data_IF_231598848471
#
_entry.id   IF_231598848471
#
_cell.length_a   1.000
_cell.length_b   1.000
_cell.length_c   1.000
_cell.angle_alpha   90.00
_cell.angle_beta   90.00
_cell.angle_gamma   90.00
#
_symmetry.space_group_name_H-M   'P 1'
#
loop_
_entity.id
_entity.type
_entity.pdbx_description
1 polymer ?
2 non-polymer ?
3 non-polymer ?
4 water ?
#
# COMPACT_ATOMS: atom_id res chain seq x y z
N UNK A 26 -0.15 21.02 0.35
CA UNK A 26 -0.60 19.77 0.93
C UNK A 26 -1.51 19.01 -0.04
N UNK A 27 -2.35 19.75 -0.77
CA UNK A 27 -3.32 19.15 -1.70
C UNK A 27 -2.63 18.96 -3.04
N UNK A 28 -2.45 17.72 -3.45
CA UNK A 28 -1.68 17.40 -4.65
C UNK A 28 -2.61 17.16 -5.83
N UNK A 29 -2.31 17.82 -6.94
CA UNK A 29 -3.18 17.78 -8.10
C UNK A 29 -3.21 16.38 -8.70
N UNK A 30 -4.42 15.93 -9.04
CA UNK A 30 -4.62 14.68 -9.77
C UNK A 30 -5.15 15.06 -11.16
N UNK A 31 -4.30 15.20 -12.17
CA UNK A 31 -4.79 15.75 -13.45
C UNK A 31 -5.94 14.97 -14.04
N UNK A 32 -5.93 13.64 -13.93
CA UNK A 32 -6.90 12.79 -14.63
C UNK A 32 -7.53 11.81 -13.65
N UNK A 33 -8.87 11.72 -13.69
CA UNK A 33 -9.62 10.81 -12.86
C UNK A 33 -9.98 9.55 -13.61
N UNK A 34 -10.06 8.45 -12.89
CA UNK A 34 -10.54 7.19 -13.44
C UNK A 34 -12.06 7.08 -13.38
N UNK A 35 -12.53 5.87 -13.63
CA UNK A 35 -13.95 5.57 -13.68
C UNK A 35 -14.61 5.87 -12.33
N UNK A 36 -15.82 6.41 -12.39
CA UNK A 36 -16.58 6.69 -11.18
C UNK A 36 -17.10 5.38 -10.59
N UNK A 37 -16.94 5.22 -9.27
CA UNK A 37 -17.38 4.00 -8.59
C UNK A 37 -18.46 4.26 -7.55
N UNK A 38 -18.74 5.51 -7.20
CA UNK A 38 -19.72 5.75 -6.15
C UNK A 38 -19.88 7.22 -5.86
N UNK A 39 -20.95 7.52 -5.12
CA UNK A 39 -21.24 8.89 -4.74
C UNK A 39 -22.09 8.85 -3.48
N UNK A 40 -21.75 9.72 -2.52
CA UNK A 40 -22.48 9.81 -1.29
C UNK A 40 -23.11 11.16 -1.08
N UNK A 41 -23.43 11.51 0.16
CA UNK A 41 -24.03 12.80 0.44
C UNK A 41 -23.06 13.95 0.24
N UNK A 42 -21.76 13.69 0.30
CA UNK A 42 -20.78 14.77 0.11
C UNK A 42 -19.72 14.47 -0.94
N UNK A 43 -19.42 13.19 -1.19
CA UNK A 43 -18.24 12.88 -2.01
C UNK A 43 -18.58 12.04 -3.22
N UNK A 44 -17.87 12.31 -4.32
CA UNK A 44 -17.77 11.43 -5.47
C UNK A 44 -16.46 10.65 -5.37
N UNK A 45 -16.49 9.38 -5.74
CA UNK A 45 -15.35 8.50 -5.59
C UNK A 45 -15.00 7.91 -6.95
N UNK A 46 -13.70 7.95 -7.27
CA UNK A 46 -13.22 7.54 -8.59
C UNK A 46 -12.04 6.60 -8.41
N UNK A 47 -11.92 5.65 -9.35
CA UNK A 47 -10.68 4.90 -9.49
C UNK A 47 -9.52 5.87 -9.68
N UNK A 48 -8.40 5.58 -9.02
CA UNK A 48 -7.17 6.28 -9.30
C UNK A 48 -6.52 5.70 -10.56
N UNK A 49 -6.21 6.58 -11.52
CA UNK A 49 -5.49 6.13 -12.70
C UNK A 49 -4.02 5.87 -12.42
N UNK A 50 -3.43 6.60 -11.46
CA UNK A 50 -2.02 6.43 -11.15
C UNK A 50 -1.74 5.15 -10.36
N UNK A 51 -2.75 4.58 -9.67
CA UNK A 51 -2.57 3.39 -8.86
C UNK A 51 -3.87 2.59 -8.78
N UNK A 52 -3.90 1.37 -9.32
CA UNK A 52 -5.16 0.60 -9.31
C UNK A 52 -5.63 0.19 -7.92
N UNK A 53 -4.75 0.21 -6.92
CA UNK A 53 -5.15 -0.15 -5.57
C UNK A 53 -5.82 1.01 -4.83
N UNK A 54 -5.88 2.19 -5.43
CA UNK A 54 -6.35 3.40 -4.76
C UNK A 54 -7.54 4.00 -5.50
N UNK A 55 -8.23 4.87 -4.81
CA UNK A 55 -9.32 5.66 -5.37
C UNK A 55 -9.17 7.11 -4.92
N UNK A 56 -9.80 7.99 -5.67
CA UNK A 56 -9.79 9.42 -5.45
C UNK A 56 -11.18 9.79 -4.95
N UNK A 57 -11.26 10.31 -3.73
CA UNK A 57 -12.53 10.63 -3.08
C UNK A 57 -12.62 12.14 -2.93
N UNK A 58 -13.49 12.78 -3.73
CA UNK A 58 -13.54 14.23 -3.86
C UNK A 58 -14.86 14.78 -3.32
N UNK A 59 -14.75 15.83 -2.51
CA UNK A 59 -15.92 16.53 -2.03
C UNK A 59 -16.57 17.31 -3.17
N UNK A 60 -17.86 17.08 -3.39
CA UNK A 60 -18.57 17.81 -4.42
C UNK A 60 -18.81 19.24 -3.94
N UNK A 61 -18.77 20.21 -4.85
CA UNK A 61 -18.94 21.61 -4.44
C UNK A 61 -20.26 21.84 -3.71
N UNK A 62 -20.19 22.57 -2.60
CA UNK A 62 -21.36 22.94 -1.84
C UNK A 62 -21.75 21.97 -0.74
N UNK A 63 -21.15 20.78 -0.69
CA UNK A 63 -21.61 19.77 0.26
C UNK A 63 -21.14 20.02 1.69
N UNK A 64 -20.04 20.76 1.89
CA UNK A 64 -19.49 20.98 3.21
C UNK A 64 -19.87 22.35 3.79
N UNK A 65 -20.75 23.09 3.12
CA UNK A 65 -21.30 24.30 3.71
C UNK A 65 -20.24 25.32 4.05
N UNK A 66 -20.27 25.81 5.28
CA UNK A 66 -19.41 26.92 5.68
C UNK A 66 -18.02 26.48 6.13
N UNK A 67 -17.82 25.19 6.40
CA UNK A 67 -16.47 24.69 6.65
C UNK A 67 -15.78 24.44 5.32
N UNK A 68 -14.62 25.04 5.07
CA UNK A 68 -13.88 24.67 3.84
C UNK A 68 -13.73 23.15 3.72
N UNK A 69 -14.01 22.64 2.51
CA UNK A 69 -13.84 21.23 2.25
C UNK A 69 -12.43 20.76 2.56
N UNK A 70 -11.43 21.63 2.37
CA UNK A 70 -10.07 21.29 2.74
C UNK A 70 -10.00 20.81 4.19
N UNK A 71 -10.73 21.47 5.08
CA UNK A 71 -10.67 21.09 6.50
C UNK A 71 -11.34 19.75 6.75
N UNK A 72 -12.40 19.42 6.00
CA UNK A 72 -12.95 18.08 6.10
C UNK A 72 -11.99 17.01 5.61
N UNK A 73 -11.36 17.24 4.48
CA UNK A 73 -10.40 16.29 3.94
C UNK A 73 -9.27 16.05 4.93
N UNK A 74 -8.69 17.12 5.47
CA UNK A 74 -7.61 16.97 6.42
C UNK A 74 -8.04 16.15 7.63
N UNK A 75 -9.24 16.45 8.15
CA UNK A 75 -9.74 15.75 9.31
C UNK A 75 -10.02 14.29 9.00
N UNK A 76 -10.45 13.99 7.79
CA UNK A 76 -10.64 12.59 7.39
C UNK A 76 -9.30 11.84 7.38
N UNK A 77 -8.28 12.45 6.76
CA UNK A 77 -6.96 11.84 6.73
C UNK A 77 -6.39 11.68 8.13
N UNK A 78 -6.43 12.75 8.93
CA UNK A 78 -5.85 12.71 10.26
C UNK A 78 -6.57 11.70 11.15
N UNK A 79 -7.90 11.69 11.11
CA UNK A 79 -8.64 10.77 11.97
C UNK A 79 -8.39 9.33 11.56
N UNK A 80 -8.29 9.07 10.26
CA UNK A 80 -7.94 7.74 9.78
C UNK A 80 -6.58 7.30 10.37
N UNK A 81 -5.62 8.21 10.40
CA UNK A 81 -4.30 7.86 10.91
C UNK A 81 -4.34 7.66 12.42
N UNK A 82 -5.13 8.46 13.13
CA UNK A 82 -5.27 8.26 14.57
C UNK A 82 -5.88 6.89 14.87
N UNK A 83 -6.91 6.52 14.14
CA UNK A 83 -7.57 5.23 14.35
C UNK A 83 -6.62 4.07 14.00
N UNK A 84 -5.90 4.20 12.89
CA UNK A 84 -4.90 3.21 12.54
C UNK A 84 -3.88 3.07 13.66
N UNK A 85 -3.44 4.20 14.23
CA UNK A 85 -2.46 4.19 15.32
C UNK A 85 -3.02 3.48 16.55
N UNK A 86 -4.33 3.61 16.80
CA UNK A 86 -5.00 2.97 17.90
C UNK A 86 -5.32 1.49 17.66
N UNK A 87 -5.04 0.98 16.46
CA UNK A 87 -5.23 -0.43 16.18
C UNK A 87 -6.53 -0.78 15.48
N UNK A 88 -7.33 0.20 15.12
CA UNK A 88 -8.59 -0.08 14.44
C UNK A 88 -8.38 -0.48 12.99
N UNK A 89 -9.27 -1.30 12.44
CA UNK A 89 -9.25 -1.57 11.00
C UNK A 89 -9.86 -0.39 10.25
N UNK A 90 -9.11 0.16 9.31
CA UNK A 90 -9.54 1.36 8.60
C UNK A 90 -9.36 1.20 7.10
N UNK A 91 -10.19 1.92 6.34
CA UNK A 91 -9.87 2.19 4.94
C UNK A 91 -8.69 3.17 4.96
N UNK A 92 -7.51 2.71 4.60
CA UNK A 92 -6.33 3.55 4.80
C UNK A 92 -6.40 4.76 3.86
N UNK A 93 -5.92 5.90 4.34
CA UNK A 93 -5.89 7.13 3.57
C UNK A 93 -4.44 7.58 3.46
N UNK A 94 -4.05 8.10 2.29
CA UNK A 94 -2.62 8.30 2.02
C UNK A 94 -2.23 9.74 1.74
N UNK A 95 -3.11 10.54 1.14
CA UNK A 95 -2.71 11.89 0.77
C UNK A 95 -3.95 12.74 0.52
N UNK A 96 -3.74 14.06 0.62
CA UNK A 96 -4.73 15.03 0.21
C UNK A 96 -4.53 15.31 -1.27
N UNK A 97 -5.64 15.37 -2.01
CA UNK A 97 -5.62 15.52 -3.46
C UNK A 97 -6.65 16.55 -3.88
N UNK A 98 -6.50 17.02 -5.12
CA UNK A 98 -7.42 17.97 -5.72
C UNK A 98 -7.49 17.71 -7.22
N UNK A 99 -8.64 18.06 -7.81
CA UNK A 99 -8.86 17.89 -9.25
C UNK A 99 -9.89 18.90 -9.69
N UNK A 100 -9.50 19.83 -10.57
CA UNK A 100 -10.40 20.83 -11.10
C UNK A 100 -11.05 21.65 -9.98
N UNK A 101 -10.27 21.98 -8.95
CA UNK A 101 -10.75 22.78 -7.86
C UNK A 101 -11.54 22.05 -6.79
N UNK A 102 -11.84 20.77 -6.97
CA UNK A 102 -12.46 19.95 -5.93
C UNK A 102 -11.34 19.25 -5.14
N UNK A 103 -11.52 19.15 -3.83
CA UNK A 103 -10.49 18.63 -2.96
C UNK A 103 -11.00 17.34 -2.30
N UNK A 104 -10.05 16.52 -1.90
CA UNK A 104 -10.38 15.29 -1.21
C UNK A 104 -9.20 14.50 -0.75
N UNK A 105 -9.38 13.18 -0.71
CA UNK A 105 -8.45 12.25 -0.10
C UNK A 105 -8.24 11.08 -1.05
N UNK A 106 -6.99 10.65 -1.19
CA UNK A 106 -6.65 9.42 -1.88
C UNK A 106 -6.67 8.30 -0.86
N UNK A 107 -7.39 7.21 -1.16
CA UNK A 107 -7.56 6.12 -0.21
C UNK A 107 -7.36 4.77 -0.89
N UNK A 108 -7.25 3.72 -0.08
CA UNK A 108 -7.29 2.37 -0.63
C UNK A 108 -8.65 2.10 -1.26
N UNK A 109 -8.63 1.45 -2.42
CA UNK A 109 -9.85 1.07 -3.12
C UNK A 109 -10.29 -0.29 -2.58
N UNK A 110 -11.52 -0.35 -2.06
CA UNK A 110 -12.09 -1.59 -1.54
C UNK A 110 -13.03 -2.11 -2.61
N UNK A 111 -12.62 -3.15 -3.34
CA UNK A 111 -13.40 -3.63 -4.47
C UNK A 111 -14.67 -4.32 -4.00
N UNK A 112 -15.78 -4.00 -4.66
CA UNK A 112 -17.09 -4.56 -4.35
C UNK A 112 -17.49 -4.28 -2.90
N UNK A 113 -17.08 -3.13 -2.38
CA UNK A 113 -17.39 -2.77 -1.01
C UNK A 113 -18.87 -2.53 -0.81
N UNK A 114 -19.38 -2.96 0.34
CA UNK A 114 -20.73 -2.65 0.78
C UNK A 114 -20.68 -1.56 1.84
N UNK A 115 -21.55 -0.57 1.72
CA UNK A 115 -21.68 0.49 2.71
C UNK A 115 -22.51 0.01 3.90
N UNK A 116 -21.96 0.20 5.11
CA UNK A 116 -22.66 -0.26 6.30
C UNK A 116 -24.03 0.39 6.42
N UNK A 117 -24.13 1.67 6.07
CA UNK A 117 -25.40 2.39 6.21
C UNK A 117 -26.49 1.74 5.37
N UNK A 118 -26.15 1.26 4.17
CA UNK A 118 -27.13 0.54 3.36
C UNK A 118 -27.60 -0.72 4.07
N UNK A 119 -26.68 -1.40 4.76
CA UNK A 119 -27.04 -2.66 5.42
C UNK A 119 -27.94 -2.39 6.62
N UNK A 120 -27.53 -1.46 7.49
CA UNK A 120 -28.33 -1.17 8.68
C UNK A 120 -29.65 -0.50 8.30
N UNK A 121 -29.68 0.27 7.21
CA UNK A 121 -30.92 0.83 6.68
C UNK A 121 -31.79 -0.20 5.98
N UNK A 122 -31.35 -1.45 5.86
CA UNK A 122 -32.06 -2.48 5.11
C UNK A 122 -32.25 -2.09 3.64
N UNK A 123 -31.36 -1.25 3.11
CA UNK A 123 -31.39 -0.93 1.69
C UNK A 123 -30.71 -2.04 0.86
N UNK A 124 -29.72 -2.70 1.44
CA UNK A 124 -29.04 -3.84 0.84
C UNK A 124 -28.92 -4.94 1.90
N UNK A 125 -28.55 -6.14 1.45
CA UNK A 125 -28.42 -7.29 2.32
C UNK A 125 -27.01 -7.87 2.17
N UNK A 126 -26.47 -8.34 3.29
CA UNK A 126 -25.22 -9.09 3.25
C UNK A 126 -25.44 -10.37 2.42
N UNK A 127 -24.40 -10.87 1.75
CA UNK A 127 -24.50 -12.18 1.12
C UNK A 127 -24.69 -13.29 2.14
N UNK A 128 -25.21 -14.42 1.66
CA UNK A 128 -25.45 -15.56 2.54
C UNK A 128 -24.16 -16.27 2.98
N UNK A 129 -23.06 -16.03 2.29
CA UNK A 129 -21.84 -16.81 2.48
C UNK A 129 -21.48 -16.94 3.95
N UNK A 130 -21.15 -18.16 4.37
CA UNK A 130 -20.88 -18.41 5.78
C UNK A 130 -19.59 -17.71 6.22
N UNK A 131 -18.50 -17.91 5.48
CA UNK A 131 -17.24 -17.30 5.87
C UNK A 131 -17.34 -15.79 5.83
N UNK A 132 -18.14 -15.26 4.90
CA UNK A 132 -18.33 -13.82 4.82
C UNK A 132 -18.97 -13.30 6.09
N UNK A 133 -20.09 -13.88 6.50
CA UNK A 133 -20.73 -13.38 7.71
C UNK A 133 -19.87 -13.62 8.94
N UNK A 134 -19.06 -14.70 8.94
CA UNK A 134 -18.16 -14.93 10.07
C UNK A 134 -17.14 -13.81 10.18
N UNK A 135 -16.61 -13.35 9.05
CA UNK A 135 -15.67 -12.22 9.09
C UNK A 135 -16.37 -10.95 9.60
N UNK A 136 -17.60 -10.71 9.16
CA UNK A 136 -18.32 -9.53 9.65
C UNK A 136 -18.50 -9.63 11.16
N UNK A 137 -18.91 -10.81 11.65
CA UNK A 137 -19.13 -10.99 13.09
C UNK A 137 -17.84 -10.77 13.87
N UNK A 138 -16.77 -11.48 13.50
CA UNK A 138 -15.52 -11.38 14.27
C UNK A 138 -14.92 -9.97 14.20
N UNK A 139 -14.98 -9.33 13.03
CA UNK A 139 -14.42 -8.00 12.92
C UNK A 139 -15.23 -6.99 13.72
N UNK A 140 -16.56 -7.11 13.70
CA UNK A 140 -17.37 -6.24 14.55
C UNK A 140 -17.08 -6.49 16.03
N UNK A 141 -16.95 -7.76 16.43
CA UNK A 141 -16.56 -8.04 17.81
C UNK A 141 -15.26 -7.33 18.18
N UNK A 142 -14.28 -7.36 17.29
CA UNK A 142 -12.96 -6.78 17.60
C UNK A 142 -13.04 -5.27 17.67
N UNK A 143 -13.84 -4.65 16.82
CA UNK A 143 -14.00 -3.20 16.85
C UNK A 143 -14.70 -2.79 18.15
N UNK A 144 -15.79 -3.46 18.49
CA UNK A 144 -16.49 -3.17 19.75
C UNK A 144 -15.57 -3.37 20.93
N UNK A 145 -14.83 -4.48 20.92
CA UNK A 145 -13.90 -4.78 22.00
C UNK A 145 -12.92 -3.64 22.23
N UNK A 146 -12.35 -3.11 21.15
CA UNK A 146 -11.38 -2.02 21.26
C UNK A 146 -12.04 -0.71 21.68
N UNK A 147 -13.21 -0.41 21.12
CA UNK A 147 -13.95 0.78 21.53
C UNK A 147 -14.22 0.76 23.03
N UNK A 148 -14.68 -0.39 23.53
CA UNK A 148 -15.02 -0.50 24.95
C UNK A 148 -13.79 -0.36 25.83
N UNK A 149 -12.69 -0.99 25.44
CA UNK A 149 -11.49 -0.98 26.27
C UNK A 149 -10.83 0.40 26.28
N UNK A 150 -10.63 0.99 25.11
CA UNK A 150 -10.01 2.31 25.03
C UNK A 150 -10.92 3.43 25.56
N UNK A 151 -12.24 3.24 25.48
CA UNK A 151 -13.21 4.28 25.82
C UNK A 151 -13.00 5.53 24.96
N UNK A 152 -13.19 5.34 23.66
CA UNK A 152 -13.13 6.44 22.70
C UNK A 152 -14.44 6.46 21.93
N UNK A 153 -14.77 7.63 21.39
CA UNK A 153 -15.96 7.86 20.59
C UNK A 153 -15.50 8.33 19.22
N UNK A 154 -16.08 7.75 18.17
CA UNK A 154 -15.73 8.08 16.79
C UNK A 154 -16.94 8.76 16.17
N UNK A 155 -16.78 10.03 15.82
CA UNK A 155 -17.87 10.78 15.22
C UNK A 155 -18.21 10.23 13.84
N UNK A 156 -19.52 10.09 13.58
CA UNK A 156 -20.01 9.63 12.28
C UNK A 156 -19.43 8.27 11.90
N UNK A 157 -19.42 7.34 12.87
CA UNK A 157 -18.80 6.04 12.64
C UNK A 157 -19.60 5.25 11.61
N UNK A 158 -18.91 4.82 10.54
CA UNK A 158 -19.52 3.99 9.50
C UNK A 158 -18.39 3.16 8.90
N UNK A 159 -18.76 2.19 8.05
CA UNK A 159 -17.80 1.22 7.57
C UNK A 159 -18.04 0.86 6.11
N UNK A 160 -16.98 0.35 5.49
CA UNK A 160 -17.07 -0.43 4.26
C UNK A 160 -16.82 -1.90 4.62
N UNK A 161 -17.60 -2.79 4.00
CA UNK A 161 -17.38 -4.24 4.12
C UNK A 161 -16.80 -4.74 2.81
N UNK A 162 -15.60 -5.34 2.88
CA UNK A 162 -14.93 -5.76 1.66
C UNK A 162 -15.48 -7.10 1.19
N UNK A 163 -15.00 -7.57 0.02
CA UNK A 163 -15.62 -8.70 -0.64
C UNK A 163 -15.48 -9.99 0.16
N UNK A 164 -14.59 -10.03 1.15
CA UNK A 164 -14.47 -11.19 2.03
C UNK A 164 -15.28 -11.04 3.32
N UNK A 165 -15.93 -9.90 3.53
CA UNK A 165 -16.67 -9.64 4.74
C UNK A 165 -15.89 -8.92 5.85
N UNK A 166 -14.66 -8.51 5.60
CA UNK A 166 -13.93 -7.72 6.58
C UNK A 166 -14.51 -6.31 6.70
N UNK A 167 -14.51 -5.79 7.93
CA UNK A 167 -15.18 -4.52 8.24
C UNK A 167 -14.11 -3.44 8.47
N UNK A 168 -14.20 -2.37 7.68
CA UNK A 168 -13.21 -1.30 7.67
C UNK A 168 -13.89 0.04 7.93
N UNK A 169 -13.38 0.76 8.93
CA UNK A 169 -13.89 2.09 9.26
C UNK A 169 -13.60 3.03 8.10
N UNK A 170 -14.63 3.79 7.68
CA UNK A 170 -14.50 4.69 6.55
C UNK A 170 -15.08 6.04 6.92
N UNK A 171 -14.48 7.10 6.37
CA UNK A 171 -14.91 8.48 6.60
C UNK A 171 -15.09 8.84 8.08
N UNK A 172 -14.13 8.53 8.94
CA UNK A 172 -14.26 8.96 10.34
C UNK A 172 -13.99 10.45 10.44
N UNK A 173 -14.85 11.17 11.18
CA UNK A 173 -14.73 12.62 11.27
C UNK A 173 -13.95 13.09 12.49
N UNK A 174 -13.88 12.27 13.54
CA UNK A 174 -13.08 12.60 14.72
C UNK A 174 -13.03 11.38 15.61
N UNK A 175 -12.06 11.38 16.52
CA UNK A 175 -11.98 10.37 17.57
C UNK A 175 -11.55 11.07 18.85
N UNK A 176 -12.27 10.81 19.94
CA UNK A 176 -11.97 11.44 21.22
C UNK A 176 -12.21 10.43 22.33
N UNK A 177 -11.45 10.58 23.40
CA UNK A 177 -11.68 9.82 24.63
C UNK A 177 -12.97 10.29 25.28
N UNK A 178 -13.95 9.39 25.35
CA UNK A 178 -15.30 9.69 25.82
C UNK A 178 -16.04 8.35 25.90
N UNK A 179 -17.28 8.41 26.35
CA UNK A 179 -18.08 7.20 26.41
C UNK A 179 -18.14 6.52 25.05
N UNK A 180 -17.81 5.23 24.95
CA UNK A 180 -17.87 4.54 23.66
C UNK A 180 -19.25 3.99 23.31
N UNK A 181 -20.26 4.26 24.14
CA UNK A 181 -21.53 3.53 24.01
C UNK A 181 -22.19 3.79 22.67
N UNK A 182 -22.18 5.04 22.21
CA UNK A 182 -22.81 5.36 20.92
C UNK A 182 -22.09 4.70 19.76
N UNK A 183 -20.76 4.72 19.78
CA UNK A 183 -20.01 4.09 18.70
C UNK A 183 -20.25 2.59 18.70
N UNK A 184 -20.23 1.98 19.89
CA UNK A 184 -20.47 0.54 19.99
C UNK A 184 -21.83 0.19 19.41
N UNK A 185 -22.86 0.93 19.79
CA UNK A 185 -24.20 0.73 19.22
C UNK A 185 -24.13 0.77 17.69
N UNK A 186 -23.29 1.65 17.14
CA UNK A 186 -23.12 1.73 15.70
C UNK A 186 -22.63 0.41 15.12
N UNK A 187 -21.59 -0.16 15.73
CA UNK A 187 -21.05 -1.43 15.26
C UNK A 187 -22.06 -2.54 15.47
N UNK A 188 -22.74 -2.55 16.62
CA UNK A 188 -23.70 -3.59 16.93
C UNK A 188 -24.82 -3.63 15.92
N UNK A 189 -25.24 -2.46 15.44
CA UNK A 189 -26.21 -2.34 14.36
C UNK A 189 -25.82 -3.23 13.18
N UNK A 190 -24.57 -3.08 12.74
CA UNK A 190 -24.14 -3.81 11.55
C UNK A 190 -23.95 -5.28 11.86
N UNK A 191 -23.33 -5.58 13.00
CA UNK A 191 -23.10 -6.97 13.38
C UNK A 191 -24.39 -7.77 13.45
N UNK A 192 -25.49 -7.13 13.89
CA UNK A 192 -26.71 -7.87 14.10
C UNK A 192 -27.16 -8.57 12.82
N UNK A 193 -26.90 -7.96 11.66
CA UNK A 193 -27.28 -8.59 10.40
C UNK A 193 -26.46 -9.85 10.15
N UNK A 194 -25.17 -9.82 10.47
CA UNK A 194 -24.37 -11.02 10.32
C UNK A 194 -24.76 -12.05 11.36
N UNK A 195 -24.94 -11.62 12.62
CA UNK A 195 -25.36 -12.52 13.68
C UNK A 195 -26.66 -13.21 13.32
N UNK A 196 -27.62 -12.47 12.76
CA UNK A 196 -28.89 -13.09 12.37
C UNK A 196 -28.69 -14.11 11.26
N UNK A 197 -27.82 -13.81 10.31
CA UNK A 197 -27.55 -14.76 9.23
C UNK A 197 -26.93 -16.05 9.75
N UNK A 198 -26.00 -15.93 10.71
CA UNK A 198 -25.31 -17.11 11.22
C UNK A 198 -26.23 -17.97 12.08
N UNK A 199 -27.27 -17.39 12.65
CA UNK A 199 -28.28 -18.19 13.35
C UNK A 199 -29.24 -18.89 12.39
N UNK A 200 -29.28 -18.46 11.12
CA UNK A 200 -30.20 -19.02 10.14
C UNK A 200 -29.48 -19.61 8.93
N UNK B 26 -0.60 3.77 -20.75
CA UNK B 26 -0.07 2.99 -19.66
C UNK B 26 0.87 3.85 -18.81
N UNK B 27 1.60 4.76 -19.45
CA UNK B 27 2.55 5.62 -18.75
C UNK B 27 1.84 6.87 -18.28
N UNK B 28 1.66 6.99 -16.97
CA UNK B 28 0.86 8.07 -16.39
C UNK B 28 1.76 9.25 -16.03
N UNK B 29 1.35 10.44 -16.46
CA UNK B 29 2.18 11.61 -16.23
C UNK B 29 2.23 11.93 -14.74
N UNK B 30 3.42 12.26 -14.25
CA UNK B 30 3.62 12.72 -12.88
C UNK B 30 4.16 14.15 -12.96
N UNK B 31 3.29 15.15 -12.77
CA UNK B 31 3.72 16.53 -13.05
C UNK B 31 4.87 16.98 -12.18
N UNK B 32 4.80 16.73 -10.88
CA UNK B 32 5.75 17.26 -9.90
C UNK B 32 6.37 16.09 -9.14
N UNK B 33 7.69 16.00 -9.20
CA UNK B 33 8.41 15.01 -8.43
C UNK B 33 8.75 15.54 -7.04
N UNK B 34 8.97 14.62 -6.10
CA UNK B 34 9.45 14.96 -4.78
C UNK B 34 10.96 15.01 -4.73
N UNK B 35 11.48 15.03 -3.49
CA UNK B 35 12.92 15.13 -3.28
C UNK B 35 13.64 13.89 -3.81
N UNK B 36 14.76 14.11 -4.48
CA UNK B 36 15.53 13.00 -5.04
C UNK B 36 16.18 12.21 -3.91
N UNK B 37 16.08 10.88 -3.97
CA UNK B 37 16.61 10.02 -2.92
C UNK B 37 17.90 9.35 -3.36
N UNK B 38 18.02 9.04 -4.65
CA UNK B 38 19.25 8.43 -5.12
C UNK B 38 19.27 8.29 -6.63
N UNK B 39 20.36 7.70 -7.10
CA UNK B 39 20.59 7.52 -8.53
C UNK B 39 21.45 6.28 -8.71
N UNK B 40 21.12 5.50 -9.73
CA UNK B 40 21.89 4.32 -10.04
C UNK B 40 22.52 4.40 -11.41
N UNK B 41 22.88 3.25 -11.99
CA UNK B 41 23.49 3.24 -13.30
C UNK B 41 22.49 3.56 -14.39
N UNK B 42 21.17 3.46 -14.11
CA UNK B 42 20.17 3.73 -15.13
C UNK B 42 19.08 4.69 -14.68
N UNK B 43 18.80 4.75 -13.38
CA UNK B 43 17.65 5.48 -12.89
C UNK B 43 18.02 6.54 -11.86
N UNK B 44 17.21 7.61 -11.84
CA UNK B 44 17.09 8.52 -10.72
C UNK B 44 15.79 8.19 -10.00
N UNK B 45 15.83 8.20 -8.67
CA UNK B 45 14.69 7.84 -7.86
C UNK B 45 14.31 9.03 -6.98
N UNK B 46 13.02 9.31 -6.91
CA UNK B 46 12.53 10.49 -6.22
C UNK B 46 11.41 10.09 -5.28
N UNK B 47 11.31 10.83 -4.17
CA UNK B 47 10.11 10.73 -3.35
C UNK B 47 8.89 11.05 -4.18
N UNK B 48 7.81 10.32 -3.94
CA UNK B 48 6.52 10.66 -4.52
C UNK B 48 5.90 11.78 -3.73
N UNK B 49 5.38 12.80 -4.42
CA UNK B 49 4.60 13.84 -3.75
C UNK B 49 3.16 13.40 -3.49
N UNK B 50 2.63 12.52 -4.33
CA UNK B 50 1.25 12.06 -4.23
C UNK B 50 1.08 10.90 -3.26
N UNK B 51 2.16 10.33 -2.72
CA UNK B 51 2.07 9.26 -1.74
C UNK B 51 3.42 9.06 -1.05
N UNK B 52 3.53 9.43 0.23
CA UNK B 52 4.85 9.35 0.90
C UNK B 52 5.34 7.92 1.11
N UNK B 53 4.53 6.91 0.86
CA UNK B 53 4.99 5.54 0.90
C UNK B 53 5.57 5.06 -0.43
N UNK B 54 5.59 5.91 -1.45
CA UNK B 54 6.04 5.51 -2.77
C UNK B 54 7.17 6.40 -3.25
N UNK B 55 7.91 5.89 -4.24
CA UNK B 55 8.93 6.66 -4.93
C UNK B 55 8.71 6.52 -6.42
N UNK B 56 9.21 7.51 -7.16
CA UNK B 56 9.13 7.56 -8.61
C UNK B 56 10.54 7.28 -9.14
N UNK B 57 10.67 6.18 -9.90
CA UNK B 57 11.96 5.72 -10.40
C UNK B 57 11.99 5.90 -11.91
N UNK B 58 12.80 6.85 -12.38
CA UNK B 58 12.81 7.28 -13.77
C UNK B 58 14.11 6.92 -14.46
N UNK B 59 13.98 6.28 -15.63
CA UNK B 59 15.14 5.97 -16.45
C UNK B 59 15.74 7.26 -17.02
N UNK B 60 17.04 7.42 -16.87
CA UNK B 60 17.71 8.55 -17.51
C UNK B 60 17.93 8.25 -18.99
N UNK B 61 17.96 9.28 -19.83
CA UNK B 61 18.32 9.07 -21.23
C UNK B 61 19.78 8.66 -21.34
N UNK B 62 20.07 7.80 -22.33
CA UNK B 62 21.43 7.41 -22.60
C UNK B 62 21.98 6.35 -21.68
N UNK B 63 21.13 5.75 -20.84
CA UNK B 63 21.52 4.68 -19.94
C UNK B 63 20.95 3.34 -20.34
N UNK B 64 20.13 3.30 -21.39
CA UNK B 64 19.36 2.12 -21.74
C UNK B 64 19.86 1.41 -22.98
N UNK B 65 20.75 2.02 -23.75
CA UNK B 65 21.18 1.44 -25.00
C UNK B 65 20.20 1.71 -26.12
N UNK B 66 19.93 0.70 -26.94
CA UNK B 66 19.04 0.86 -28.10
C UNK B 66 17.60 0.45 -27.82
N UNK B 67 17.36 -0.41 -26.84
CA UNK B 67 16.00 -0.85 -26.54
C UNK B 67 15.29 0.26 -25.75
N UNK B 68 14.07 0.64 -26.12
CA UNK B 68 13.45 1.81 -25.47
C UNK B 68 13.15 1.56 -24.00
N UNK B 69 13.42 2.57 -23.19
CA UNK B 69 13.28 2.42 -21.74
C UNK B 69 11.85 2.09 -21.34
N UNK B 70 10.86 2.46 -22.15
CA UNK B 70 9.50 2.04 -21.90
C UNK B 70 9.39 0.53 -21.76
N UNK B 71 10.22 -0.21 -22.51
CA UNK B 71 10.20 -1.66 -22.44
C UNK B 71 10.92 -2.19 -21.20
N UNK B 72 12.00 -1.52 -20.78
CA UNK B 72 12.62 -1.88 -19.51
C UNK B 72 11.70 -1.63 -18.33
N UNK B 73 11.03 -0.48 -18.33
CA UNK B 73 10.07 -0.17 -17.27
C UNK B 73 8.97 -1.21 -17.23
N UNK B 74 8.35 -1.47 -18.37
CA UNK B 74 7.30 -2.48 -18.47
C UNK B 74 7.78 -3.84 -17.98
N UNK B 75 8.96 -4.25 -18.41
CA UNK B 75 9.54 -5.51 -17.95
C UNK B 75 9.72 -5.51 -16.44
N UNK B 76 10.23 -4.41 -15.90
CA UNK B 76 10.43 -4.32 -14.45
C UNK B 76 9.13 -4.50 -13.68
N UNK B 77 8.05 -3.86 -14.13
CA UNK B 77 6.78 -4.01 -13.46
C UNK B 77 6.24 -5.42 -13.60
N UNK B 78 6.31 -5.99 -14.81
CA UNK B 78 5.78 -7.33 -15.01
C UNK B 78 6.55 -8.36 -14.20
N UNK B 79 7.89 -8.28 -14.22
CA UNK B 79 8.69 -9.26 -13.48
C UNK B 79 8.46 -9.13 -11.97
N UNK B 80 8.29 -7.91 -11.47
CA UNK B 80 7.97 -7.75 -10.06
C UNK B 80 6.68 -8.50 -9.71
N UNK B 81 5.63 -8.30 -10.49
CA UNK B 81 4.36 -8.96 -10.19
C UNK B 81 4.48 -10.47 -10.31
N UNK B 82 5.27 -10.95 -11.27
CA UNK B 82 5.49 -12.38 -11.38
C UNK B 82 6.14 -12.96 -10.13
N UNK B 83 7.20 -12.30 -9.64
CA UNK B 83 7.88 -12.79 -8.44
C UNK B 83 6.97 -12.72 -7.24
N UNK B 84 6.18 -11.66 -7.14
CA UNK B 84 5.19 -11.55 -6.06
C UNK B 84 4.22 -12.72 -6.12
N UNK B 85 3.68 -13.00 -7.31
CA UNK B 85 2.77 -14.13 -7.47
C UNK B 85 3.43 -15.44 -7.03
N UNK B 86 4.73 -15.60 -7.33
CA UNK B 86 5.47 -16.79 -6.96
C UNK B 86 5.85 -16.83 -5.50
N UNK B 87 5.53 -15.79 -4.75
CA UNK B 87 5.72 -15.77 -3.32
C UNK B 87 7.01 -15.13 -2.83
N UNK B 88 7.78 -14.48 -3.72
CA UNK B 88 9.04 -13.88 -3.32
C UNK B 88 8.79 -12.55 -2.62
N UNK B 89 9.70 -12.12 -1.74
CA UNK B 89 9.65 -10.75 -1.18
C UNK B 89 10.24 -9.77 -2.18
N UNK B 90 9.46 -8.75 -2.54
CA UNK B 90 9.83 -7.81 -3.59
C UNK B 90 9.58 -6.39 -3.11
N UNK B 91 10.34 -5.45 -3.66
CA UNK B 91 9.94 -4.05 -3.65
C UNK B 91 8.75 -3.90 -4.60
N UNK B 92 7.56 -3.72 -4.06
CA UNK B 92 6.37 -3.78 -4.90
C UNK B 92 6.34 -2.61 -5.88
N UNK B 93 5.86 -2.87 -7.10
CA UNK B 93 5.77 -1.91 -8.18
C UNK B 93 4.30 -1.73 -8.53
N UNK B 94 3.87 -0.48 -8.72
CA UNK B 94 2.46 -0.16 -8.79
C UNK B 94 2.00 0.38 -10.14
N UNK B 95 2.84 1.11 -10.86
CA UNK B 95 2.39 1.70 -12.12
C UNK B 95 3.58 2.17 -12.93
N UNK B 96 3.35 2.33 -14.24
CA UNK B 96 4.28 2.95 -15.14
C UNK B 96 4.00 4.44 -15.16
N UNK B 97 5.07 5.24 -15.10
CA UNK B 97 4.96 6.68 -14.96
C UNK B 97 5.87 7.36 -15.99
N UNK B 98 5.66 8.66 -16.16
CA UNK B 98 6.50 9.48 -17.02
C UNK B 98 6.57 10.88 -16.43
N UNK B 99 7.67 11.57 -16.69
CA UNK B 99 7.88 12.92 -16.18
C UNK B 99 8.82 13.68 -17.11
N UNK B 100 8.30 14.72 -17.75
CA UNK B 100 9.10 15.62 -18.58
C UNK B 100 10.08 14.86 -19.48
N UNK B 101 9.53 13.92 -20.25
CA UNK B 101 10.30 13.20 -21.24
C UNK B 101 10.91 11.90 -20.75
N UNK B 102 10.93 11.65 -19.45
CA UNK B 102 11.48 10.43 -18.90
C UNK B 102 10.35 9.47 -18.53
N UNK B 103 10.65 8.17 -18.57
CA UNK B 103 9.68 7.13 -18.22
C UNK B 103 10.24 6.27 -17.10
N UNK B 104 9.35 5.59 -16.39
CA UNK B 104 9.79 4.75 -15.29
C UNK B 104 8.66 4.03 -14.56
N UNK B 105 8.87 3.80 -13.27
CA UNK B 105 7.98 2.97 -12.46
C UNK B 105 7.76 3.64 -11.11
N UNK B 106 6.54 3.57 -10.63
CA UNK B 106 6.22 3.95 -9.26
C UNK B 106 6.30 2.71 -8.38
N UNK B 107 7.07 2.80 -7.29
CA UNK B 107 7.30 1.65 -6.43
C UNK B 107 7.16 2.04 -4.97
N UNK B 108 7.12 1.03 -4.11
CA UNK B 108 7.16 1.30 -2.67
C UNK B 108 8.50 1.94 -2.31
N UNK B 109 8.44 2.92 -1.42
CA UNK B 109 9.64 3.58 -0.92
C UNK B 109 10.14 2.83 0.31
N UNK B 110 11.41 2.43 0.29
CA UNK B 110 12.06 1.74 1.39
C UNK B 110 12.96 2.76 2.07
N UNK B 111 12.51 3.34 3.16
CA UNK B 111 13.31 4.39 3.78
C UNK B 111 14.57 3.80 4.41
N UNK B 112 15.69 4.50 4.22
CA UNK B 112 16.99 4.10 4.75
C UNK B 112 17.43 2.75 4.18
N UNK B 113 17.09 2.49 2.93
CA UNK B 113 17.40 1.22 2.30
C UNK B 113 18.90 1.12 2.05
N UNK B 114 19.41 -0.10 2.18
CA UNK B 114 20.78 -0.44 1.79
C UNK B 114 20.72 -1.24 0.49
N UNK B 115 21.48 -0.82 -0.50
CA UNK B 115 21.58 -1.56 -1.75
C UNK B 115 22.48 -2.78 -1.55
N UNK B 116 21.98 -3.97 -1.90
CA UNK B 116 22.79 -5.17 -1.73
C UNK B 116 24.11 -5.08 -2.49
N UNK B 117 24.09 -4.44 -3.67
CA UNK B 117 25.32 -4.31 -4.45
C UNK B 117 26.37 -3.48 -3.71
N UNK B 118 25.95 -2.47 -2.96
CA UNK B 118 26.88 -1.71 -2.14
C UNK B 118 27.48 -2.59 -1.04
N UNK B 119 26.68 -3.49 -0.47
CA UNK B 119 27.16 -4.36 0.60
C UNK B 119 28.16 -5.37 0.08
N UNK B 120 27.82 -6.05 -1.03
CA UNK B 120 28.69 -7.11 -1.51
C UNK B 120 29.95 -6.56 -2.17
N UNK B 121 29.90 -5.33 -2.66
CA UNK B 121 31.10 -4.66 -3.18
C UNK B 121 31.85 -3.89 -2.09
N UNK B 122 31.42 -4.00 -0.84
CA UNK B 122 32.08 -3.36 0.30
C UNK B 122 32.18 -1.84 0.10
N UNK B 123 31.15 -1.26 -0.48
CA UNK B 123 30.96 0.19 -0.47
C UNK B 123 30.20 0.66 0.76
N UNK B 124 29.40 -0.22 1.36
CA UNK B 124 28.67 0.07 2.60
C UNK B 124 28.64 -1.17 3.44
N UNK B 125 28.50 -0.98 4.75
CA UNK B 125 28.52 -2.08 5.70
C UNK B 125 27.12 -2.39 6.22
N UNK B 126 26.91 -3.64 6.61
CA UNK B 126 25.74 -3.98 7.40
C UNK B 126 25.94 -3.47 8.83
N UNK B 127 24.88 -3.00 9.49
CA UNK B 127 24.99 -2.71 10.93
C UNK B 127 25.29 -3.98 11.71
N UNK B 128 25.77 -3.78 12.94
CA UNK B 128 26.10 -4.87 13.83
C UNK B 128 24.89 -5.42 14.60
N UNK B 129 23.74 -4.78 14.47
CA UNK B 129 22.58 -5.13 15.29
C UNK B 129 22.21 -6.60 15.11
N UNK B 130 21.92 -7.27 16.22
CA UNK B 130 21.66 -8.71 16.18
C UNK B 130 20.39 -9.02 15.40
N UNK B 131 19.28 -8.40 15.76
CA UNK B 131 18.02 -8.70 15.09
C UNK B 131 18.09 -8.37 13.61
N UNK B 132 18.77 -7.26 13.27
CA UNK B 132 18.92 -6.85 11.87
C UNK B 132 19.61 -7.94 11.06
N UNK B 133 20.73 -8.46 11.56
CA UNK B 133 21.43 -9.51 10.84
C UNK B 133 20.66 -10.83 10.82
N UNK B 134 19.92 -11.15 11.87
CA UNK B 134 19.11 -12.37 11.83
C UNK B 134 18.04 -12.26 10.75
N UNK B 135 17.47 -11.07 10.58
CA UNK B 135 16.49 -10.88 9.50
C UNK B 135 17.14 -11.05 8.12
N UNK B 136 18.31 -10.47 7.91
CA UNK B 136 19.00 -10.68 6.64
C UNK B 136 19.23 -12.17 6.42
N UNK B 137 19.74 -12.87 7.45
CA UNK B 137 19.98 -14.30 7.34
C UNK B 137 18.71 -15.07 6.99
N UNK B 138 17.64 -14.84 7.76
CA UNK B 138 16.45 -15.68 7.57
C UNK B 138 15.79 -15.36 6.23
N UNK B 139 15.75 -14.08 5.84
CA UNK B 139 15.14 -13.74 4.57
C UNK B 139 15.96 -14.30 3.41
N UNK B 140 17.28 -14.24 3.51
CA UNK B 140 18.11 -14.85 2.47
C UNK B 140 17.88 -16.37 2.39
N UNK B 141 17.79 -17.04 3.55
CA UNK B 141 17.49 -18.47 3.56
C UNK B 141 16.19 -18.71 2.82
N UNK B 142 15.19 -17.89 3.09
CA UNK B 142 13.86 -18.10 2.52
C UNK B 142 13.87 -17.86 1.02
N UNK B 143 14.63 -16.88 0.56
CA UNK B 143 14.73 -16.62 -0.88
C UNK B 143 15.44 -17.78 -1.57
N UNK B 144 16.52 -18.28 -0.98
CA UNK B 144 17.24 -19.43 -1.56
C UNK B 144 16.36 -20.68 -1.58
N UNK B 145 15.63 -20.90 -0.49
CA UNK B 145 14.70 -22.04 -0.45
C UNK B 145 13.75 -22.03 -1.64
N UNK B 146 13.13 -20.88 -1.89
CA UNK B 146 12.13 -20.76 -2.94
C UNK B 146 12.75 -20.92 -4.32
N UNK B 147 13.89 -20.29 -4.55
CA UNK B 147 14.58 -20.47 -5.83
C UNK B 147 14.90 -21.94 -6.09
N UNK B 148 15.42 -22.64 -5.08
CA UNK B 148 15.81 -24.02 -5.27
C UNK B 148 14.61 -24.92 -5.46
N UNK B 149 13.52 -24.66 -4.73
CA UNK B 149 12.36 -25.55 -4.84
C UNK B 149 11.64 -25.31 -6.17
N UNK B 150 11.48 -24.04 -6.55
CA UNK B 150 10.79 -23.73 -7.79
C UNK B 150 11.66 -23.93 -9.02
N UNK B 151 12.96 -23.78 -8.87
CA UNK B 151 13.91 -23.85 -9.98
C UNK B 151 13.62 -22.76 -11.01
N UNK B 152 13.79 -21.52 -10.56
CA UNK B 152 13.67 -20.35 -11.43
C UNK B 152 14.93 -19.53 -11.34
N UNK B 153 15.25 -18.86 -12.42
CA UNK B 153 16.39 -17.94 -12.50
C UNK B 153 15.86 -16.52 -12.64
N UNK B 154 16.40 -15.61 -11.84
CA UNK B 154 16.01 -14.21 -11.86
C UNK B 154 17.18 -13.42 -12.44
N UNK B 155 16.97 -12.82 -13.60
CA UNK B 155 18.04 -12.13 -14.30
C UNK B 155 18.39 -10.82 -13.59
N UNK B 156 19.69 -10.61 -13.38
CA UNK B 156 20.18 -9.43 -12.68
C UNK B 156 19.52 -9.27 -11.32
N UNK B 157 19.66 -10.30 -10.50
CA UNK B 157 19.08 -10.32 -9.17
C UNK B 157 19.84 -9.38 -8.25
N UNK B 158 19.12 -8.51 -7.54
CA UNK B 158 19.71 -7.66 -6.51
C UNK B 158 18.58 -7.26 -5.57
N UNK B 159 18.94 -6.65 -4.45
CA UNK B 159 18.01 -6.46 -3.35
C UNK B 159 18.17 -5.08 -2.73
N UNK B 160 17.12 -4.65 -2.06
CA UNK B 160 17.19 -3.61 -1.04
C UNK B 160 16.98 -4.27 0.31
N UNK B 161 17.74 -3.82 1.31
CA UNK B 161 17.59 -4.27 2.70
C UNK B 161 16.97 -3.13 3.49
N UNK B 162 15.80 -3.37 4.07
CA UNK B 162 15.09 -2.29 4.76
C UNK B 162 15.73 -2.05 6.14
N UNK B 163 15.20 -1.07 6.87
CA UNK B 163 15.88 -0.66 8.10
C UNK B 163 15.79 -1.70 9.20
N UNK B 164 14.94 -2.72 9.06
CA UNK B 164 14.88 -3.81 10.01
C UNK B 164 15.71 -5.01 9.60
N UNK B 165 16.28 -4.99 8.40
CA UNK B 165 17.06 -6.09 7.89
C UNK B 165 16.33 -7.02 6.95
N UNK B 166 15.09 -6.71 6.59
CA UNK B 166 14.37 -7.55 5.65
C UNK B 166 14.86 -7.33 4.22
N UNK B 167 14.96 -8.40 3.46
CA UNK B 167 15.57 -8.39 2.14
C UNK B 167 14.47 -8.43 1.08
N UNK B 168 14.49 -7.46 0.18
CA UNK B 168 13.48 -7.31 -0.86
C UNK B 168 14.15 -7.28 -2.24
N UNK B 169 13.65 -8.12 -3.15
CA UNK B 169 14.15 -8.13 -4.51
C UNK B 169 13.82 -6.81 -5.19
N UNK B 170 14.79 -6.23 -5.88
CA UNK B 170 14.63 -4.92 -6.51
C UNK B 170 15.17 -4.96 -7.93
N UNK B 171 14.44 -4.29 -8.82
CA UNK B 171 14.83 -4.19 -10.22
C UNK B 171 14.99 -5.53 -10.93
N UNK B 172 14.13 -6.52 -10.67
CA UNK B 172 14.24 -7.79 -11.41
C UNK B 172 14.00 -7.55 -12.90
N UNK B 173 14.88 -8.12 -13.72
CA UNK B 173 14.82 -7.94 -15.15
C UNK B 173 14.09 -9.06 -15.87
N UNK B 174 14.02 -10.24 -15.27
CA UNK B 174 13.29 -11.34 -15.88
C UNK B 174 13.26 -12.48 -14.87
N UNK B 175 12.33 -13.40 -15.06
CA UNK B 175 12.31 -14.65 -14.32
C UNK B 175 11.90 -15.76 -15.28
N UNK B 176 12.70 -16.82 -15.32
CA UNK B 176 12.42 -17.95 -16.20
C UNK B 176 12.66 -19.24 -15.44
N UNK B 177 11.98 -20.29 -15.88
CA UNK B 177 12.15 -21.62 -15.31
C UNK B 177 13.45 -22.21 -15.86
N UNK B 178 14.46 -22.27 -15.02
CA UNK B 178 15.77 -22.80 -15.39
C UNK B 178 16.54 -23.00 -14.09
N UNK B 179 17.81 -23.35 -14.21
CA UNK B 179 18.63 -23.58 -13.04
C UNK B 179 18.64 -22.36 -12.14
N UNK B 180 18.37 -22.52 -10.84
CA UNK B 180 18.47 -21.38 -9.92
C UNK B 180 19.85 -21.15 -9.31
N UNK B 181 20.88 -21.91 -9.71
CA UNK B 181 22.11 -21.90 -8.95
C UNK B 181 22.80 -20.55 -8.97
N UNK B 182 22.74 -19.83 -10.08
CA UNK B 182 23.39 -18.52 -10.13
C UNK B 182 22.61 -17.49 -9.33
N UNK B 183 21.29 -17.56 -9.35
CA UNK B 183 20.51 -16.67 -8.48
C UNK B 183 20.79 -16.97 -7.01
N UNK B 184 20.86 -18.25 -6.66
CA UNK B 184 21.18 -18.63 -5.29
C UNK B 184 22.55 -18.08 -4.89
N UNK B 185 23.51 -18.15 -5.80
CA UNK B 185 24.85 -17.63 -5.51
C UNK B 185 24.79 -16.15 -5.20
N UNK B 186 23.94 -15.41 -5.92
CA UNK B 186 23.79 -13.99 -5.67
C UNK B 186 23.20 -13.73 -4.28
N UNK B 187 22.22 -14.54 -3.87
CA UNK B 187 21.67 -14.36 -2.53
C UNK B 187 22.72 -14.73 -1.49
N UNK B 188 23.43 -15.83 -1.71
CA UNK B 188 24.42 -16.28 -0.74
C UNK B 188 25.50 -15.23 -0.53
N UNK B 189 25.83 -14.48 -1.59
CA UNK B 189 26.81 -13.40 -1.50
C UNK B 189 26.40 -12.38 -0.45
N UNK B 190 25.14 -11.97 -0.44
CA UNK B 190 24.66 -11.06 0.59
C UNK B 190 24.58 -11.74 1.95
N UNK B 191 23.99 -12.94 2.01
CA UNK B 191 23.83 -13.63 3.29
C UNK B 191 25.16 -13.79 4.01
N UNK B 192 26.23 -14.05 3.27
CA UNK B 192 27.53 -14.30 3.91
C UNK B 192 27.93 -13.18 4.84
N UNK B 193 27.58 -11.94 4.49
CA UNK B 193 27.92 -10.80 5.34
C UNK B 193 27.18 -10.89 6.67
N UNK B 194 25.89 -11.25 6.63
CA UNK B 194 25.13 -11.40 7.86
C UNK B 194 25.56 -12.65 8.61
N UNK B 195 25.92 -13.70 7.89
CA UNK B 195 26.36 -14.93 8.52
C UNK B 195 27.64 -14.70 9.33
N UNK B 196 28.63 -14.02 8.73
CA UNK B 196 29.86 -13.72 9.45
C UNK B 196 29.63 -12.77 10.63
N UNK B 197 28.74 -11.81 10.48
CA UNK B 197 28.38 -10.95 11.61
C UNK B 197 27.84 -11.76 12.79
N UNK B 198 26.88 -12.65 12.52
CA UNK B 198 26.28 -13.44 13.58
C UNK B 198 27.25 -14.39 14.25
N UNK B 199 28.32 -14.78 13.57
CA UNK B 199 29.32 -15.64 14.18
C UNK B 199 30.23 -14.90 15.16
N UNK B 200 30.29 -13.58 15.09
CA UNK B 200 31.08 -12.80 16.06
C UNK B 200 30.51 -12.89 17.48
X LIG C 1 -21.78 9.14 2.82
X LIG C 1 -21.99 8.40 4.14
X LIG C 1 -22.96 10.17 2.63
X LIG C 1 -21.79 8.12 1.62
X LIG C 1 -19.53 10.40 1.58
X LIG C 1 -18.29 11.07 2.00
X LIG C 1 -20.45 11.38 0.79
X LIG C 1 -20.32 9.95 2.99
X LIG C 1 -18.53 7.84 0.84
X LIG C 1 -17.15 8.01 1.39
X LIG C 1 -19.51 6.98 1.65
X LIG C 1 -19.24 9.23 0.59
X LIG C 1 -18.32 7.24 -0.61
X LIG C 1 -19.36 7.19 -1.61
X LIG C 1 -19.50 5.79 -2.12
X LIG C 1 -18.28 5.48 -2.84
X LIG C 1 -19.63 4.72 -1.05
X LIG C 1 -20.98 4.39 -0.75
X LIG C 1 -18.94 3.51 -1.70
X LIG C 1 -19.82 2.79 -2.56
X LIG C 1 -17.85 4.17 -2.54
X LIG C 1 -16.57 4.25 -1.87
X LIG C 1 -16.13 5.23 -1.02
X LIG C 1 -14.90 5.06 -0.59
X LIG C 1 -14.50 3.88 -1.19
X LIG C 1 -13.31 3.15 -1.15
X LIG C 1 -12.24 3.49 -0.42
X LIG C 1 -13.23 2.02 -1.89
X LIG C 1 -14.29 1.64 -2.60
X LIG C 1 -15.47 2.25 -2.73
X LIG C 1 -15.51 3.38 -1.99
X LIG C 1 -20.50 10.72 3.45
X LIG C 1 -19.14 7.79 -2.34
X LIG C 1 -20.21 7.47 -1.20
X LIG C 1 -20.25 5.69 -2.74
X LIG C 1 -19.16 5.03 -0.28
X LIG C 1 -21.46 5.14 -0.78
X LIG C 1 -18.55 2.96 -1.01
X LIG C 1 -19.82 1.94 -2.33
X LIG C 1 -17.78 3.66 -3.36
X LIG C 1 -16.67 5.98 -0.75
X LIG C 1 -11.72 2.85 -0.03
X LIG C 1 -12.03 4.38 -0.31
X LIG C 1 -14.20 0.80 -3.09
X LIG D 1 0.75 18.95 -7.36
X LIG D 1 1.34 18.10 -6.36
X LIG D 1 0.06 20.13 -6.71
X LIG D 1 0.99 20.89 -5.94
X LIG D 1 0.03 18.38 -7.95
X LIG D 1 1.52 19.31 -8.05
X LIG D 1 1.77 17.34 -6.80
X LIG D 1 -0.40 20.76 -7.47
X LIG D 1 -0.75 19.78 -6.05
X LIG D 1 0.53 21.61 -5.49
X LIG E 1 -0.70 13.69 3.40
X LIG E 1 0.54 13.12 2.91
X LIG E 1 -1.03 14.99 2.67
X LIG E 1 -1.27 14.74 1.27
X LIG E 1 -0.60 13.89 4.47
X LIG E 1 -1.50 12.97 3.26
X LIG E 1 0.72 12.31 3.39
X LIG E 1 -0.20 15.69 2.78
X LIG E 1 -1.92 15.43 3.12
X LIG E 1 -1.44 15.58 0.83
X LIG F 1 -9.67 -13.53 5.45
X LIG F 1 -8.69 -12.62 4.93
X LIG F 1 -10.82 -13.65 4.45
X LIG F 1 -11.53 -14.88 4.68
X LIG F 1 -10.05 -13.15 6.40
X LIG F 1 -9.22 -14.51 5.62
X LIG F 1 -7.97 -12.52 5.56
X LIG F 1 -10.43 -13.64 3.43
X LIG F 1 -11.51 -12.81 4.56
X LIG F 1 -12.24 -14.96 4.03
X LIG G 1 -26.73 -19.23 6.73
X LIG G 1 -27.60 -18.21 7.23
X LIG G 1 -25.47 -19.32 7.57
X LIG G 1 -24.56 -18.27 7.21
X LIG G 1 -27.24 -20.19 6.73
X LIG G 1 -26.46 -19.00 5.69
X LIG G 1 -28.40 -18.18 6.70
X LIG G 1 -25.73 -19.24 8.64
X LIG G 1 -25.00 -20.30 7.43
X LIG G 1 -23.76 -18.34 7.76
X LIG H 1 21.49 0.17 -10.10
X LIG H 1 21.90 -1.17 -9.58
X LIG H 1 22.55 0.62 -11.18
X LIG H 1 21.54 1.20 -8.90
X LIG H 1 19.16 1.48 -11.15
X LIG H 1 17.97 1.15 -11.97
X LIG H 1 20.08 2.46 -11.90
X LIG H 1 19.96 0.05 -10.75
X LIG H 1 18.27 1.60 -8.44
X LIG H 1 16.98 0.93 -8.54
X LIG H 1 19.47 0.81 -7.90
X LIG H 1 18.64 2.24 -9.86
X LIG H 1 18.10 2.90 -7.54
X LIG H 1 19.19 3.80 -7.27
X LIG H 1 19.30 4.06 -5.80
X LIG H 1 18.07 4.69 -5.35
X LIG H 1 19.47 2.83 -4.92
X LIG H 1 20.83 2.49 -4.77
X LIG H 1 18.84 3.29 -3.60
X LIG H 1 19.75 4.05 -2.82
X LIG H 1 17.69 4.17 -4.09
X LIG H 1 16.43 3.45 -4.27
X LIG H 1 16.01 2.77 -5.38
X LIG H 1 14.82 2.24 -5.27
X LIG H 1 14.42 2.59 -3.98
X LIG H 1 13.26 2.32 -3.24
X LIG H 1 12.22 1.61 -3.71
X LIG H 1 13.18 2.83 -2.00
X LIG H 1 14.20 3.55 -1.53
X LIG H 1 15.34 3.86 -2.14
X LIG H 1 15.40 3.35 -3.37
X LIG H 1 19.45 -0.36 -10.13
X LIG H 1 19.03 4.64 -7.74
X LIG H 1 20.02 3.40 -7.59
X LIG H 1 20.04 4.68 -5.61
X LIG H 1 18.96 2.10 -5.29
X LIG H 1 20.91 1.64 -4.54
X LIG H 1 18.47 2.54 -3.11
X LIG H 1 19.97 3.61 -2.08
X LIG H 1 17.59 4.90 -3.46
X LIG H 1 16.54 2.68 -6.17
X LIG H 1 12.38 0.92 -4.30
X LIG H 1 11.38 1.79 -3.44
X LIG H 1 14.10 3.88 -0.63
X LIG I 1 13.98 8.45 -22.03
X LIG I 1 14.21 9.77 -21.52
X LIG I 1 14.16 7.44 -20.89
X LIG I 1 13.60 7.96 -19.69
X LIG I 1 14.68 8.23 -22.84
X LIG I 1 12.97 8.38 -22.43
X LIG I 1 14.02 10.42 -22.22
X LIG I 1 15.23 7.24 -20.75
X LIG I 1 13.68 6.50 -21.16
X LIG I 1 13.73 7.32 -18.97
#
# INVERSE_FOLDING_TARGET
SMFNVSNNVAPSRYQGPSSTSVTPNAFHDVPSLGQKVGAGSQKDVFHSRQDPRQCICLFRPGTTGSIPAEQYAQKELETTKQLKNLGFPVVDAHALVKHQGSVGVAKDFIHNALDSEDIVNNKKSLPDNLKFNKNVLEDCNAIIRRLKNLEVHIEDLQFLVDHNGHVLINDPRDVVRSSPDKSISKVNELRSHALNNLLDIDSD
SMFNVSNNVAPSRYQGPSSTSVTPNAFHDVPSLGQKVGAGSQKDVFHSRQDPRQCICLFRPGTTGSIPAEQYAQKELETTKQLKNLGFPVVDAHALVKHQGSVGVAKDFIHNALDSEDIVNNKKSLPDNLKFNKNVLEDCNAIIRRLKNLEVHIEDLQFLVDHNGHVLINDPRDVVRSSPDKSISKVNELRSHALNNLLDIDSD
ANP PG O1G O2G O3G PB O1B O2B N3B PA O1A O2A O3A O5' C5' C4' O4' C3' O3' C2' O2' C1' N9 C8 N7 C5 C6 N6 N1 C2 N3 C4 HNB1 H5'1 H5'2 H4' H3' HO3' H2' HO2' H1' H8 HN61 HN62 H2
EDO C1 O1 C2 O2 H11 H12 HO1 H21 H22 HO2
EDO C1 O1 C2 O2 H11 H12 HO1 H21 H22 HO2
EDO C1 O1 C2 O2 H11 H12 HO1 H21 H22 HO2
EDO C1 O1 C2 O2 H11 H12 HO1 H21 H22 HO2
ANP PG O1G O2G O3G PB O1B O2B N3B PA O1A O2A O3A O5' C5' C4' O4' C3' O3' C2' O2' C1' N9 C8 N7 C5 C6 N6 N1 C2 N3 C4 HNB1 H5'1 H5'2 H4' H3' HO3' H2' HO2' H1' H8 HN61 HN62 H2
EDO C1 O1 C2 O2 H11 H12 HO1 H21 H22 HO2
#
